data_IF_858575942360
#
_entry.id   IF_858575942360
#
_cell.length_a   1.000
_cell.length_b   1.000
_cell.length_c   1.000
_cell.angle_alpha   90.00
_cell.angle_beta   90.00
_cell.angle_gamma   90.00
#
_symmetry.space_group_name_H-M   'P 1'
#
loop_
_entity.id
_entity.type
_entity.pdbx_description
1 polymer ?
#
# COMPACT_ATOMS: atom_id res chain seq x y z
N UNK A 1 8.28 -0.45 6.60
CA UNK A 1 9.02 -1.07 7.53
C UNK A 1 10.22 -1.93 7.07
N UNK A 2 11.47 -1.94 7.57
CA UNK A 2 12.54 -2.16 7.26
C UNK A 2 12.56 -4.51 7.30
N UNK A 3 12.72 -4.30 6.27
CA UNK A 3 13.15 -5.97 6.63
C UNK A 3 13.69 -6.65 7.62
N UNK A 4 13.44 -7.56 8.55
CA UNK A 4 14.75 -8.36 9.35
C UNK A 4 15.33 -9.47 8.68
N UNK A 5 16.78 -9.49 9.06
CA UNK A 5 17.66 -10.42 8.14
C UNK A 5 18.12 -11.46 9.86
N UNK A 6 18.13 -12.87 9.61
CA UNK A 6 18.18 -13.86 11.03
C UNK A 6 20.05 -14.47 10.37
N UNK A 7 20.48 -14.21 10.39
CA UNK A 7 21.60 -15.27 10.39
C UNK A 7 21.63 -16.26 11.12
N UNK A 8 21.28 -17.44 10.96
CA UNK A 8 21.29 -18.77 12.09
C UNK A 8 22.62 -19.87 11.62
N UNK A 9 23.64 -19.01 10.84
CA UNK A 9 25.05 -20.10 10.83
C UNK A 9 26.02 -19.43 12.08
N UNK A 10 26.82 -20.90 12.78
CA UNK A 10 26.81 -22.07 11.84
C UNK A 10 25.50 -22.98 12.76
N UNK A 11 24.81 -22.28 13.61
CA UNK A 11 24.45 -23.59 14.79
C UNK A 11 22.96 -24.15 14.24
N UNK A 12 22.10 -23.33 12.62
CA UNK A 12 20.84 -24.11 12.17
C UNK A 12 21.05 -23.63 10.81
N UNK A 13 21.26 -24.72 9.95
CA UNK A 13 21.09 -24.64 8.46
C UNK A 13 19.71 -25.30 7.98
N UNK A 14 18.57 -24.49 7.87
CA UNK A 14 17.32 -24.64 6.97
C UNK A 14 17.38 -25.59 6.11
N UNK A 15 17.41 -26.62 6.05
CA UNK A 15 16.96 -27.69 4.31
C UNK A 15 15.83 -27.17 3.85
N UNK A 16 15.82 -27.54 2.66
CA UNK A 16 14.15 -27.26 1.79
C UNK A 16 13.28 -27.62 2.39
N UNK A 17 12.90 -28.98 2.87
CA UNK A 17 11.54 -28.69 3.67
C UNK A 17 11.55 -28.33 4.67
N UNK A 18 12.22 -28.08 5.71
CA UNK A 18 12.28 -27.26 7.13
C UNK A 18 11.97 -25.68 7.04
N UNK A 19 12.64 -25.52 5.20
CA UNK A 19 12.24 -23.56 5.30
C UNK A 19 10.38 -23.64 4.95
N UNK A 20 10.07 -24.53 4.41
CA UNK A 20 8.66 -25.06 3.83
C UNK A 20 7.88 -25.03 4.53
N UNK A 21 8.19 -26.31 5.62
CA UNK A 21 7.64 -25.86 6.95
C UNK A 21 7.33 -24.93 7.93
N UNK A 22 8.29 -24.21 8.22
CA UNK A 22 8.28 -22.55 8.62
C UNK A 22 7.22 -22.00 7.66
N UNK A 23 7.34 -21.83 6.42
CA UNK A 23 6.63 -20.90 5.64
C UNK A 23 4.95 -21.51 6.40
N UNK A 24 4.98 -22.75 6.09
CA UNK A 24 3.42 -23.39 6.27
C UNK A 24 2.96 -23.62 7.54
N UNK A 25 3.86 -23.39 8.14
CA UNK A 25 3.60 -23.24 9.92
C UNK A 25 2.52 -21.57 10.30
N UNK A 26 3.58 -20.76 9.58
CA UNK A 26 3.25 -19.38 9.86
C UNK A 26 2.57 -18.50 8.83
N UNK A 27 1.58 -19.14 8.23
CA UNK A 27 0.85 -18.60 6.80
C UNK A 27 0.44 -17.06 6.61
N UNK A 28 0.65 -16.11 7.78
CA UNK A 28 0.58 -14.63 8.25
C UNK A 28 1.45 -14.15 7.85
N UNK A 29 2.91 -14.80 7.58
CA UNK A 29 4.34 -13.77 7.59
C UNK A 29 5.18 -14.33 5.97
N UNK A 30 5.34 -13.78 5.81
CA UNK A 30 5.89 -14.35 4.51
C UNK A 30 7.88 -13.69 4.71
N UNK A 31 8.35 -15.06 4.38
CA UNK A 31 9.38 -15.59 4.60
C UNK A 31 10.56 -15.96 3.46
N UNK A 32 11.78 -15.15 3.37
CA UNK A 32 12.50 -15.52 2.87
C UNK A 32 13.78 -16.30 2.62
N UNK A 33 14.64 -16.89 2.21
CA UNK A 33 16.23 -16.95 2.41
C UNK A 33 17.21 -16.90 1.13
N UNK A 34 17.79 -16.42 1.68
CA UNK A 34 19.31 -15.95 1.02
C UNK A 34 20.21 -17.25 0.10
N UNK A 35 21.12 -16.76 -0.79
CA UNK A 35 21.96 -17.79 -1.13
C UNK A 35 22.91 -18.30 -0.10
N UNK A 36 23.40 -17.40 1.13
CA UNK A 36 23.69 -18.07 2.07
C UNK A 36 22.99 -18.57 3.44
N UNK A 37 22.08 -18.70 2.94
CA UNK A 37 21.05 -19.64 3.99
C UNK A 37 20.57 -18.71 4.94
N UNK A 38 20.97 -16.87 4.70
CA UNK A 38 20.19 -16.20 5.96
C UNK A 38 18.63 -15.89 5.80
N UNK A 39 17.55 -16.39 6.98
CA UNK A 39 16.56 -16.25 7.27
C UNK A 39 15.97 -14.92 7.02
N UNK A 40 15.31 -14.51 6.01
CA UNK A 40 14.66 -13.03 5.40
C UNK A 40 12.94 -12.95 6.16
N UNK A 41 12.53 -12.15 7.14
CA UNK A 41 11.45 -12.01 6.96
C UNK A 41 10.99 -10.85 6.67
N UNK A 42 10.11 -11.31 5.48
CA UNK A 42 9.55 -9.84 4.94
C UNK A 42 8.22 -9.07 5.58
N UNK A 43 8.63 -8.06 5.65
CA UNK A 43 7.61 -6.93 6.28
C UNK A 43 6.32 -7.30 5.48
N UNK A 44 5.12 -7.20 5.78
CA UNK A 44 3.35 -7.34 5.38
C UNK A 44 3.66 -5.57 4.34
N UNK A 45 3.82 -5.95 2.69
CA UNK A 45 3.24 -4.91 2.15
C UNK A 45 2.05 -3.86 2.38
N UNK A 46 1.65 -3.11 2.24
CA UNK A 46 0.55 -2.34 2.28
C UNK A 46 -0.70 -2.68 1.55
N UNK A 47 -1.91 -2.00 1.54
CA UNK A 47 -2.61 -2.91 0.87
C UNK A 47 -2.88 -2.06 -0.53
N UNK A 48 -2.04 -0.59 -0.67
CA UNK A 48 -1.97 -0.47 -1.86
C UNK A 48 -0.30 -0.90 -2.82
N UNK A 49 0.44 -1.60 -2.15
CA UNK A 49 1.35 -2.43 -3.03
C UNK A 49 1.18 -3.84 -3.57
N UNK A 50 0.20 -4.31 -2.62
CA UNK A 50 -0.47 -5.27 -3.03
C UNK A 50 -1.55 -5.57 -4.11
N UNK A 51 -2.30 -4.07 -3.85
CA UNK A 51 -3.28 -4.02 -5.13
C UNK A 51 -2.69 -3.63 -6.62
N UNK A 52 -0.90 -2.95 -6.74
CA UNK A 52 -0.40 -3.17 -7.99
C UNK A 52 0.06 -4.28 -8.39
N UNK A 53 0.77 -5.09 -7.36
CA UNK A 53 1.14 -6.54 -7.70
C UNK A 53 -0.09 -7.04 -7.93
N UNK A 54 -1.37 -6.63 -7.36
CA UNK A 54 -2.69 -7.82 -8.50
C UNK A 54 -2.74 -7.56 -9.57
N UNK A 55 -2.57 -6.04 -10.15
CA UNK A 55 -2.83 -5.55 -11.32
C UNK A 55 -1.57 -6.04 -12.35
N UNK A 56 -0.76 -5.73 -12.09
CA UNK A 56 0.79 -6.47 -13.09
C UNK A 56 0.47 -7.91 -12.88
N UNK A 57 -0.14 -8.93 -12.14
CA UNK A 57 -0.54 -9.98 -12.46
C UNK A 57 -1.58 -10.17 -13.17
N UNK A 58 -2.68 -9.64 -13.06
CA UNK A 58 -3.77 -9.62 -14.02
C UNK A 58 -3.40 -9.91 -15.22
N UNK A 59 -2.59 -8.96 -15.95
CA UNK A 59 -2.51 -8.68 -17.29
C UNK A 59 -1.26 -9.13 -17.53
N UNK A 60 -0.27 -9.85 -16.98
CA UNK A 60 0.17 -10.95 -17.17
C UNK A 60 -0.17 -12.64 -17.35
N UNK A 61 -1.17 -12.84 -16.86
CA UNK A 61 -2.34 -13.75 -16.79
C UNK A 61 -3.21 -13.34 -17.68
N UNK A 62 -3.70 -12.45 -18.12
CA UNK A 62 -4.41 -12.09 -19.06
C UNK A 62 -3.96 -12.43 -21.18
N UNK A 63 -2.60 -11.91 -20.95
CA UNK A 63 -1.50 -11.74 -22.32
C UNK A 63 -1.45 -13.82 -21.77
N UNK A 64 -1.15 -14.63 -21.10
CA UNK A 64 -1.03 -15.90 -21.05
C UNK A 64 -2.05 -16.64 -21.82
N UNK A 65 -3.12 -16.24 -21.26
CA UNK A 65 -4.54 -16.86 -21.82
C UNK A 65 -4.94 -16.65 -22.93
N UNK A 66 -4.49 -15.58 -23.57
CA UNK A 66 -4.73 -15.40 -24.94
C UNK A 66 -3.65 -16.08 -26.26
N UNK A 67 -2.08 -16.06 -25.50
CA UNK A 67 -1.15 -16.53 -26.49
C UNK A 67 -0.91 -18.10 -26.14
N UNK A 68 -1.47 -18.76 -25.35
CA UNK A 68 -1.63 -20.36 -25.57
C UNK A 68 -0.63 -21.08 -25.14
N UNK A 69 0.71 -20.24 -25.13
CA UNK A 69 1.91 -21.01 -25.19
C UNK A 69 2.52 -20.94 -23.75
N UNK A 70 1.88 -20.56 -22.60
CA UNK A 70 2.57 -20.80 -21.31
C UNK A 70 1.25 -21.25 -20.09
N UNK A 71 2.31 -21.18 -19.31
CA UNK A 71 1.76 -21.50 -17.61
C UNK A 71 2.06 -20.36 -16.75
N UNK A 72 0.94 -19.55 -16.02
CA UNK A 72 1.33 -18.20 -15.24
C UNK A 72 1.32 -18.72 -14.26
N UNK A 73 2.37 -18.43 -12.78
CA UNK A 73 2.50 -18.42 -11.79
C UNK A 73 2.23 -16.85 -10.98
N UNK A 74 1.50 -17.42 -9.61
CA UNK A 74 1.49 -15.95 -9.05
C UNK A 74 2.68 -15.47 -8.15
N UNK A 75 2.76 -14.47 -7.37
CA UNK A 75 3.33 -13.95 -6.41
C UNK A 75 3.83 -14.79 -4.86
N UNK A 76 3.33 -15.56 -4.70
CA UNK A 76 3.20 -16.85 -3.76
C UNK A 76 3.90 -17.82 -4.11
N UNK A 77 4.71 -18.03 -5.53
CA UNK A 77 5.74 -19.00 -5.62
C UNK A 77 7.01 -18.76 -5.48
N UNK A 78 7.70 -19.21 -4.36
CA UNK A 78 9.36 -19.40 -4.53
C UNK A 78 9.61 -19.74 -5.53
N UNK A 79 10.79 -19.14 -5.89
CA UNK A 79 11.60 -19.66 -7.16
C UNK A 79 12.75 -19.40 -6.83
N UNK A 80 13.33 -20.81 -6.92
CA UNK A 80 14.50 -21.21 -6.38
C UNK A 80 16.10 -21.52 -7.48
N UNK A 81 16.75 -20.70 -7.76
CA UNK A 81 17.97 -20.50 -8.28
C UNK A 81 18.75 -21.80 -7.76
N UNK A 82 19.52 -22.52 -8.86
CA UNK A 82 20.12 -23.48 -8.67
C UNK A 82 20.98 -23.25 -7.62
N UNK A 83 21.47 -22.00 -7.47
CA UNK A 83 22.69 -21.61 -6.46
C UNK A 83 22.05 -21.91 -5.13
N UNK A 84 20.78 -21.64 -5.15
CA UNK A 84 20.23 -21.69 -3.47
C UNK A 84 19.58 -20.65 -3.40
N UNK A 85 18.59 -20.13 -2.05
CA UNK A 85 17.52 -19.01 -2.16
C UNK A 85 16.39 -19.23 -2.68
N UNK A 86 15.40 -18.96 -1.37
CA UNK A 86 14.26 -18.91 -1.87
C UNK A 86 13.65 -16.80 -1.62
N UNK A 87 13.11 -17.12 -2.82
CA UNK A 87 12.20 -15.70 -2.77
C UNK A 87 10.45 -15.48 -3.30
N UNK A 88 10.44 -14.52 -2.64
CA UNK A 88 8.95 -14.58 -2.85
C UNK A 88 8.83 -13.45 -3.99
N UNK A 89 9.11 -13.02 -4.84
CA UNK A 89 8.78 -12.59 -6.21
C UNK A 89 7.60 -11.79 -6.66
N UNK A 90 7.12 -10.45 -7.05
CA UNK A 90 5.96 -9.95 -7.08
C UNK A 90 5.41 -10.05 -8.04
N UNK A 91 5.80 -10.55 -9.29
CA UNK A 91 5.38 -11.14 -10.62
C UNK A 91 6.64 -12.21 -11.21
N UNK A 92 6.01 -13.63 -11.36
CA UNK A 92 7.03 -14.22 -11.63
C UNK A 92 6.75 -15.07 -12.91
N UNK A 93 6.74 -15.97 -13.94
CA UNK A 93 6.73 -16.73 -15.04
C UNK A 93 8.00 -17.56 -15.60
N UNK A 94 7.45 -18.86 -15.77
CA UNK A 94 7.96 -19.74 -16.06
C UNK A 94 7.14 -20.35 -17.60
N UNK A 95 8.07 -20.93 -18.23
CA UNK A 95 8.03 -21.37 -19.29
C UNK A 95 7.16 -22.84 -19.39
N UNK A 96 6.07 -23.51 -20.23
CA UNK A 96 5.07 -24.41 -20.73
C UNK A 96 6.35 -25.57 -20.72
N UNK A 97 7.75 -25.14 -21.46
CA UNK A 97 8.32 -26.75 -21.75
C UNK A 97 9.33 -26.75 -19.83
N UNK A 98 9.80 -25.92 -19.19
CA UNK A 98 9.80 -25.91 -18.01
C UNK A 98 8.88 -26.43 -16.75
N UNK A 99 7.96 -26.14 -16.87
CA UNK A 99 6.73 -26.59 -16.34
C UNK A 99 6.46 -28.26 -16.68
N UNK A 100 6.72 -28.37 -17.88
CA UNK A 100 6.32 -30.39 -18.80
C UNK A 100 7.55 -31.04 -18.25
N UNK A 101 8.56 -30.22 -17.82
CA UNK A 101 9.68 -31.30 -17.03
C UNK A 101 9.96 -31.40 -15.72
N UNK A 102 8.62 -30.80 -15.04
CA UNK A 102 8.17 -31.36 -13.05
C UNK A 102 7.68 -32.54 -13.29
N UNK A 103 8.49 -32.95 -12.30
CA UNK A 103 7.26 -34.12 -11.75
C UNK A 103 5.90 -33.91 -10.83
N UNK A 104 4.80 -34.30 -10.66
CA UNK A 104 3.59 -33.91 -10.13
C UNK A 104 4.08 -33.75 -8.96
N UNK A 105 4.75 -34.07 -8.06
CA UNK A 105 5.29 -33.64 -6.69
C UNK A 105 6.02 -32.44 -6.91
N UNK A 106 6.74 -32.13 -7.86
CA UNK A 106 7.59 -31.14 -7.82
C UNK A 106 6.30 -30.04 -7.72
N UNK A 107 5.31 -29.81 -8.73
CA UNK A 107 4.63 -29.05 -9.43
C UNK A 107 3.65 -28.97 -8.14
N UNK A 108 3.50 -29.51 -6.99
CA UNK A 108 2.53 -29.26 -5.64
C UNK A 108 3.39 -28.61 -4.66
N UNK A 109 4.56 -28.93 -4.80
CA UNK A 109 5.53 -28.05 -3.59
C UNK A 109 5.95 -26.73 -4.34
N UNK A 110 6.56 -26.06 -3.28
CA UNK A 110 7.71 -24.81 -3.59
C UNK A 110 8.09 -25.23 -4.60
N UNK A 111 7.89 -24.42 -5.87
CA UNK A 111 8.17 -25.10 -7.57
C UNK A 111 9.79 -24.18 -7.36
N UNK A 112 10.80 -25.41 -7.55
CA UNK A 112 12.03 -25.56 -7.84
C UNK A 112 12.41 -24.84 -9.32
N UNK A 113 10.86 -23.78 -10.08
CA UNK A 113 11.39 -23.39 -11.22
C UNK A 113 12.30 -22.29 -11.18
N UNK A 114 12.67 -22.09 -12.14
CA UNK A 114 13.61 -20.39 -12.56
C UNK A 114 12.75 -20.01 -13.60
N UNK A 115 12.70 -18.76 -13.39
CA UNK A 115 11.59 -17.93 -13.60
C UNK A 115 12.30 -17.39 -15.39
N UNK A 116 11.98 -17.43 -16.31
CA UNK A 116 12.27 -16.99 -17.70
C UNK A 116 11.49 -15.40 -17.62
N UNK A 117 11.20 -14.86 -16.71
CA UNK A 117 10.58 -13.85 -16.40
C UNK A 117 10.48 -13.64 -14.98
N UNK A 118 10.42 -11.92 -14.77
CA UNK A 118 10.31 -11.51 -13.38
C UNK A 118 9.90 -9.88 -13.58
N UNK A 119 9.11 -9.65 -12.34
CA UNK A 119 8.60 -8.06 -12.41
C UNK A 119 8.95 -8.37 -10.84
N UNK A 120 10.08 -6.63 -10.36
CA UNK A 120 9.91 -6.45 -8.95
C UNK A 120 8.99 -5.06 -8.85
N UNK A 121 8.23 -5.06 -7.66
CA UNK A 121 7.62 -3.85 -7.19
C UNK A 121 8.28 -3.21 -6.12
N UNK A 122 9.62 -2.78 -5.58
CA UNK A 122 9.65 -2.29 -4.34
C UNK A 122 8.77 -0.96 -3.74
N UNK A 123 8.23 -1.39 -2.97
CA UNK A 123 7.05 -0.20 -2.22
C UNK A 123 7.92 0.88 -1.53
N UNK A 124 8.95 0.66 -1.23
CA UNK A 124 9.68 1.89 -0.52
C UNK A 124 10.92 1.93 -1.12
N UNK A 125 11.65 3.13 -0.82
CA UNK A 125 13.20 3.14 -1.57
C UNK A 125 14.37 2.38 -0.65
N UNK A 126 13.86 1.85 0.77
CA UNK A 126 15.28 1.06 1.35
C UNK A 126 14.78 -0.61 0.67
N UNK A 127 13.73 -0.47 0.15
CA UNK A 127 13.54 -1.91 -0.84
C UNK A 127 14.80 -1.93 -1.65
N UNK A 128 14.92 -0.93 -2.27
CA UNK A 128 15.45 -0.89 -4.41
C UNK A 128 16.81 -1.94 -4.17
N UNK A 129 17.90 -1.86 -3.18
CA UNK A 129 18.83 -2.57 -3.26
C UNK A 129 18.68 -4.16 -3.04
N UNK A 130 17.85 -4.56 -2.66
CA UNK A 130 17.34 -5.89 -2.29
C UNK A 130 16.99 -6.33 -2.93
N UNK A 131 16.03 -5.27 -4.01
CA UNK A 131 15.47 -6.11 -5.05
C UNK A 131 16.65 -6.43 -6.02
N UNK A 132 17.56 -5.37 -6.29
CA UNK A 132 18.48 -5.20 -7.73
C UNK A 132 19.32 -6.37 -7.31
N UNK A 133 19.37 -6.87 -5.57
CA UNK A 133 20.52 -7.89 -6.01
C UNK A 133 19.08 -9.80 -5.87
N UNK A 134 18.49 -9.34 -5.90
CA UNK A 134 17.14 -10.26 -6.23
C UNK A 134 17.35 -10.35 -7.93
N UNK A 135 17.13 -9.44 -8.96
CA UNK A 135 17.29 -9.37 -9.87
C UNK A 135 18.73 -9.80 -10.29
N UNK A 136 20.06 -9.84 -9.89
CA UNK A 136 20.85 -10.52 -10.12
C UNK A 136 20.95 -11.74 -9.75
N UNK A 137 20.58 -11.95 -8.75
CA UNK A 137 20.67 -13.78 -8.26
C UNK A 137 19.98 -14.48 -9.33
N UNK A 138 18.64 -13.87 -10.06
CA UNK A 138 17.97 -14.70 -10.86
C UNK A 138 18.86 -14.25 -11.99
N UNK A 139 19.02 -13.04 -12.61
CA UNK A 139 20.12 -13.26 -13.48
C UNK A 139 20.86 -14.15 -13.71
N UNK A 140 21.75 -14.46 -13.16
CA UNK A 140 22.94 -15.65 -12.82
C UNK A 140 22.15 -16.31 -13.44
N UNK A 141 21.44 -16.97 -13.02
CA UNK A 141 20.30 -18.65 -12.90
C UNK A 141 19.72 -18.99 -13.80
N UNK A 142 20.17 -17.54 -15.23
CA UNK A 142 18.94 -18.44 -16.48
C UNK A 142 17.84 -16.49 -16.54
N UNK A 143 17.68 -15.79 -15.94
CA UNK A 143 16.43 -15.03 -16.35
C UNK A 143 16.87 -14.16 -17.37
N UNK A 144 15.69 -14.62 -18.51
CA UNK A 144 15.64 -14.13 -19.61
C UNK A 144 15.52 -12.53 -20.01
N UNK A 145 14.54 -12.11 -19.02
CA UNK A 145 14.16 -10.84 -18.97
C UNK A 145 13.42 -10.11 -17.36
N UNK A 146 13.69 -9.20 -16.74
CA UNK A 146 13.20 -8.83 -15.84
C UNK A 146 13.21 -7.21 -15.24
N UNK A 147 12.32 -6.99 -14.86
CA UNK A 147 11.70 -5.57 -14.59
C UNK A 147 11.72 -5.17 -13.29
N UNK A 148 12.43 -4.15 -12.72
CA UNK A 148 12.79 -3.39 -11.47
C UNK A 148 12.04 -2.11 -11.67
N UNK A 149 10.66 -1.79 -10.87
CA UNK A 149 9.87 -0.72 -11.02
C UNK A 149 9.77 -0.03 -10.31
N UNK A 150 10.60 1.42 -9.83
CA UNK A 150 10.63 2.08 -8.98
C UNK A 150 8.99 3.52 -9.01
N UNK A 151 8.46 3.12 -8.61
CA UNK A 151 7.29 3.36 -8.62
C UNK A 151 7.17 5.45 -8.28
N UNK A 152 7.97 5.83 -6.98
CA UNK A 152 8.68 6.93 -6.72
C UNK A 152 9.05 7.65 -7.50
N UNK A 153 10.20 7.01 -8.71
CA UNK A 153 10.60 7.77 -9.45
C UNK A 153 10.61 7.55 -10.86
N UNK A 154 9.04 7.00 -10.77
CA UNK A 154 9.10 6.73 -12.49
C UNK A 154 9.58 6.05 -13.01
N UNK A 155 10.82 5.23 -13.07
CA UNK A 155 11.74 4.74 -13.39
C UNK A 155 11.51 3.11 -13.24
N UNK A 156 11.86 2.20 -14.64
CA UNK A 156 12.15 1.06 -15.20
C UNK A 156 13.65 0.32 -15.17
N UNK A 157 13.80 0.12 -14.50
CA UNK A 157 15.14 -0.97 -14.48
C UNK A 157 14.72 -2.21 -15.58
N UNK A 158 15.74 -2.62 -16.44
CA UNK A 158 15.32 -3.86 -17.50
C UNK A 158 16.52 -4.84 -17.26
N UNK A 159 16.70 -5.66 -16.95
CA UNK A 159 17.42 -7.25 -17.02
C UNK A 159 17.36 -7.52 -18.26
N UNK A 160 18.32 -7.97 -18.68
CA UNK A 160 18.54 -9.14 -20.12
C UNK A 160 19.57 -9.88 -19.44
N UNK A 161 19.67 -11.01 -20.42
CA UNK A 161 20.95 -12.36 -19.99
C UNK A 161 22.07 -11.14 -21.14
N UNK A 162 23.59 -11.39 -20.17
CA UNK A 162 24.52 -11.02 -21.24
C UNK A 162 24.43 -9.40 -21.55
N UNK A 163 24.05 -8.99 -21.00
CA UNK A 163 23.51 -7.22 -21.54
C UNK A 163 23.81 -5.99 -20.14
N UNK A 164 24.19 -5.01 -20.41
CA UNK A 164 24.16 -4.17 -19.47
C UNK A 164 22.53 -3.83 -19.12
N UNK A 165 21.99 -3.56 -17.98
CA UNK A 165 21.27 -3.06 -17.22
C UNK A 165 20.85 -1.97 -17.97
N UNK A 166 19.49 -1.58 -18.95
CA UNK A 166 19.13 -0.54 -19.37
C UNK A 166 18.11 0.26 -18.26
N UNK A 167 18.08 1.36 -18.35
CA UNK A 167 17.44 2.64 -16.97
C UNK A 167 16.59 3.24 -18.36
N UNK A 168 15.17 2.97 -18.09
CA UNK A 168 13.89 4.05 -18.39
C UNK A 168 13.51 4.81 -17.65
N UNK A 169 13.41 6.08 -17.98
CA UNK A 169 12.54 7.27 -17.30
C UNK A 169 11.48 7.95 -17.81
N UNK A 170 10.44 7.44 -16.46
CA UNK A 170 9.12 7.51 -16.99
C UNK A 170 8.82 7.23 -18.24
N UNK A 171 8.71 5.89 -18.70
CA UNK A 171 8.40 5.08 -19.60
C UNK A 171 6.84 4.77 -19.60
N UNK A 172 6.25 5.12 -20.66
CA UNK A 172 4.37 5.08 -21.01
C UNK A 172 4.75 3.11 -20.90
N UNK A 173 4.91 2.33 -22.11
CA UNK A 173 4.57 1.24 -22.30
C UNK A 173 6.15 0.43 -21.80
N UNK A 174 6.01 -1.04 -21.82
CA UNK A 174 7.49 -2.05 -21.57
C UNK A 174 7.10 -3.24 -22.81
N UNK A 175 8.06 -3.49 -23.27
CA UNK A 175 7.76 -5.02 -24.34
C UNK A 175 8.25 -6.28 -23.75
N UNK A 176 7.55 -6.83 -23.76
CA UNK A 176 8.01 -8.30 -23.11
C UNK A 176 9.18 -9.05 -24.32
N UNK A 177 9.30 -8.23 -25.33
CA UNK A 177 10.39 -8.40 -26.30
C UNK A 177 10.08 -9.82 -26.62
N UNK A 178 11.25 -10.70 -27.15
CA UNK A 178 11.18 -12.41 -27.34
C UNK A 178 10.71 -13.27 -26.06
N UNK A 179 11.23 -12.27 -24.99
CA UNK A 179 10.67 -14.05 -23.76
C UNK A 179 9.26 -13.66 -23.53
N UNK A 180 8.19 -12.78 -24.28
CA UNK A 180 6.88 -12.78 -23.95
C UNK A 180 6.48 -11.69 -25.49
N UNK A 181 6.47 -12.44 -26.55
CA UNK A 181 6.10 -11.75 -27.85
C UNK A 181 4.75 -11.30 -28.04
N UNK A 182 4.88 -10.33 -28.64
CA UNK A 182 3.61 -9.38 -28.31
C UNK A 182 2.78 -8.61 -27.17
N UNK A 183 3.57 -9.00 -25.70
CA UNK A 183 3.43 -8.31 -24.68
C UNK A 183 3.53 -7.07 -24.44
N UNK A 184 2.74 -6.24 -24.07
CA UNK A 184 3.10 -5.05 -23.89
C UNK A 184 2.56 -4.68 -22.49
N UNK A 185 3.60 -3.62 -21.48
CA UNK A 185 2.75 -3.62 -20.29
C UNK A 185 2.31 -2.09 -20.18
N UNK A 186 1.21 -1.94 -19.86
CA UNK A 186 0.84 -0.14 -20.01
C UNK A 186 1.29 0.22 -18.73
N UNK A 187 1.82 0.91 -18.74
CA UNK A 187 2.59 1.96 -17.16
C UNK A 187 1.92 3.55 -16.91
N UNK A 188 1.42 3.74 -17.80
CA UNK A 188 0.61 5.19 -17.98
C UNK A 188 -1.23 4.59 -16.39
N UNK A 189 -1.24 3.91 -16.33
CA UNK A 189 -2.02 3.27 -15.35
C UNK A 189 -1.35 3.00 -13.81
N UNK A 190 -0.23 2.88 -13.86
CA UNK A 190 1.00 2.74 -12.55
C UNK A 190 1.29 4.24 -12.52
N UNK A 191 1.66 4.90 -13.17
CA UNK A 191 2.16 6.18 -12.73
C UNK A 191 1.12 7.28 -12.60
N UNK A 192 0.31 7.25 -13.25
CA UNK A 192 -0.89 8.19 -13.44
C UNK A 192 -1.81 8.18 -11.63
N UNK A 193 -1.89 6.88 -10.96
CA UNK A 193 -2.54 6.94 -9.95
C UNK A 193 -1.44 7.25 -8.87
N UNK A 194 -1.26 8.93 -8.94
CA UNK A 194 -0.57 10.13 -7.82
C UNK A 194 -1.23 9.48 -6.49
N UNK A 195 -1.20 9.31 -5.92
CA UNK A 195 -2.13 8.56 -4.52
C UNK A 195 -1.93 9.70 -3.65
N UNK A 196 -1.70 10.90 -3.47
CA UNK A 196 -1.78 12.04 -2.55
C UNK A 196 -3.00 12.85 -3.23
N UNK A 197 -4.18 12.20 -2.41
CA UNK A 197 -5.35 13.35 -2.48
C UNK A 197 -6.63 12.88 -3.67
N UNK A 198 -6.63 12.16 -4.63
CA UNK A 198 -7.05 12.45 -5.72
C UNK A 198 -8.19 11.25 -5.34
N UNK A 199 -7.81 9.90 -5.09
CA UNK A 199 -8.54 8.48 -4.80
C UNK A 199 -9.38 8.40 -2.91
N UNK A 200 -8.91 8.95 -2.56
CA UNK A 200 -9.68 9.39 -1.25
C UNK A 200 -10.44 10.64 -0.93
N UNK A 201 -10.27 11.47 -1.71
CA UNK A 201 -11.05 12.81 -1.85
C UNK A 201 -12.67 11.72 -3.03
N UNK A 202 -12.50 11.28 -3.90
CA UNK A 202 -13.30 11.32 -4.26
C UNK A 202 -14.32 9.59 -4.01
N UNK A 203 -13.59 9.13 -3.13
CA UNK A 203 -14.15 7.58 -2.41
C UNK A 203 -15.00 8.60 -1.25
N UNK A 204 -14.72 8.93 -0.76
CA UNK A 204 -15.47 10.10 0.51
C UNK A 204 -16.17 10.80 -0.62
N UNK A 205 -16.00 11.49 -1.36
CA UNK A 205 -17.48 11.87 -2.24
C UNK A 205 -18.25 10.74 -2.65
N UNK A 206 -18.00 10.08 -3.30
CA UNK A 206 -19.02 8.72 -3.55
C UNK A 206 -19.72 8.28 -1.74
N UNK A 207 -18.48 7.80 -0.94
CA UNK A 207 -19.63 7.58 0.05
C UNK A 207 -20.27 8.51 0.67
N UNK A 208 -20.72 9.65 0.38
CA UNK A 208 -21.46 10.63 0.53
C UNK A 208 -22.90 11.14 -0.20
N UNK A 209 -21.99 11.20 -1.96
CA UNK A 209 -22.97 11.31 -2.69
C UNK A 209 -23.63 10.12 -3.38
N UNK A 210 -22.72 8.92 -3.91
CA UNK A 210 -23.36 8.19 -4.37
C UNK A 210 -22.82 6.46 -4.19
N UNK A 211 -23.33 6.02 -2.50
CA UNK A 211 -23.23 5.61 -2.30
C UNK A 211 -23.50 3.79 -2.93
N UNK A 212 -24.79 3.87 -3.77
CA UNK A 212 -25.47 2.67 -4.71
C UNK A 212 -23.86 2.31 -5.64
N UNK A 213 -23.56 3.62 -5.90
CA UNK A 213 -22.25 3.53 -7.08
C UNK A 213 -21.17 2.17 -6.42
N UNK A 214 -20.68 2.72 -5.51
CA UNK A 214 -19.52 1.97 -4.17
C UNK A 214 -20.31 0.88 -3.91
N UNK A 215 -21.22 0.75 -3.78
CA UNK A 215 -21.83 -0.69 -3.49
C UNK A 215 -21.46 -1.44 -4.68
N UNK A 216 -21.82 -1.02 -5.76
CA UNK A 216 -22.28 -1.89 -7.25
C UNK A 216 -20.74 -2.15 -7.98
N UNK A 217 -20.01 -1.17 -7.45
CA UNK A 217 -18.26 -1.47 -7.76
C UNK A 217 -17.51 -2.39 -7.05
N UNK A 218 -17.94 -2.18 -5.58
CA UNK A 218 -17.27 -3.67 -4.66
C UNK A 218 -18.17 -4.49 -4.69
N UNK A 219 -18.87 -4.91 -5.42
CA UNK A 219 -19.99 -6.22 -5.47
C UNK A 219 -19.17 -6.52 -7.23
N UNK A 220 -18.75 -5.92 -7.46
CA UNK A 220 -18.66 -6.53 -8.97
C UNK A 220 -16.69 -6.95 -8.42
N UNK A 221 -16.26 -6.62 -7.58
CA UNK A 221 -14.57 -6.04 -7.32
C UNK A 221 -14.69 -7.92 -6.54
N UNK A 222 -16.01 -7.79 -5.68
CA UNK A 222 -16.20 -9.54 -4.60
C UNK A 222 -16.50 -10.32 -5.16
N UNK A 223 -16.56 -11.37 -6.22
CA UNK A 223 -17.26 -12.43 -6.72
C UNK A 223 -17.98 -13.28 -5.85
N UNK A 224 -17.83 -13.22 -4.39
CA UNK A 224 -18.33 -13.68 -3.45
C UNK A 224 -19.02 -13.45 -1.74
N UNK A 225 -19.15 -12.18 -1.76
CA UNK A 225 -19.90 -11.51 -0.29
C UNK A 225 -20.83 -11.51 -0.69
N UNK A 226 -21.68 -11.70 0.70
CA UNK A 226 -23.59 -11.68 0.86
C UNK A 226 -23.64 -9.82 0.47
N UNK A 227 -24.24 -9.12 -0.19
CA UNK A 227 -24.31 -7.72 -0.59
C UNK A 227 -24.79 -6.82 0.80
N UNK A 228 -25.94 -7.50 1.52
CA UNK A 228 -25.76 -7.02 3.13
C UNK A 228 -25.02 -6.78 3.90
N UNK A 229 -23.28 -7.33 3.65
CA UNK A 229 -22.46 -7.23 4.32
C UNK A 229 -21.20 -5.87 4.19
N UNK A 230 -21.44 -5.97 2.36
CA UNK A 230 -21.35 -5.08 1.82
C UNK A 230 -21.51 -3.45 2.24
N UNK A 231 -23.16 -3.27 2.00
CA UNK A 231 -24.31 -2.65 2.19
C UNK A 231 -23.95 -1.47 3.83
N UNK A 232 -23.88 -2.75 4.42
CA UNK A 232 -24.16 -2.65 5.91
C UNK A 232 -22.49 -2.24 6.57
N UNK A 233 -21.16 -2.67 5.90
CA UNK A 233 -19.96 -1.82 5.98
C UNK A 233 -19.96 -0.32 5.39
N UNK A 234 -20.68 0.30 4.15
CA UNK A 234 -20.53 1.62 3.36
C UNK A 234 -20.99 2.05 4.45
N UNK A 235 -22.63 1.47 4.76
CA UNK A 235 -23.54 2.56 5.98
C UNK A 235 -22.57 3.05 7.34
N UNK A 236 -21.82 1.78 8.05
CA UNK A 236 -21.65 1.93 8.97
C UNK A 236 -20.12 2.73 8.62
N UNK A 237 -18.92 3.19 7.64
CA UNK A 237 -18.20 3.69 7.29
C UNK A 237 -19.01 5.72 6.94
N UNK A 238 -19.70 5.78 6.56
CA UNK A 238 -20.69 6.57 6.29
C UNK A 238 -21.47 7.44 7.07
N UNK A 239 -21.83 6.66 8.21
CA UNK A 239 -21.79 7.06 9.36
C UNK A 239 -20.93 7.85 10.68
N UNK A 240 -19.34 7.13 10.11
CA UNK A 240 -18.55 7.42 10.77
C UNK A 240 -18.14 8.96 10.24
N UNK A 241 -18.07 9.02 8.65
CA UNK A 241 -17.67 10.57 8.15
C UNK A 241 -18.48 11.13 8.29
N UNK A 242 -19.98 10.89 8.54
CA UNK A 242 -20.95 11.82 8.92
C UNK A 242 -20.68 12.55 9.96
N UNK A 243 -20.51 11.90 10.95
CA UNK A 243 -19.55 11.97 12.50
C UNK A 243 -18.72 12.86 12.29
N UNK A 244 -18.05 12.54 11.62
CA UNK A 244 -16.09 13.29 11.44
C UNK A 244 -16.40 14.75 11.00
N UNK A 245 -17.19 14.76 10.18
CA UNK A 245 -17.78 16.05 9.42
C UNK A 245 -18.97 16.70 9.98
N UNK A 246 -19.65 16.84 11.07
CA UNK A 246 -20.19 17.35 12.01
C UNK A 246 -19.74 17.99 12.84
N UNK A 247 -18.15 17.07 13.17
CA UNK A 247 -17.19 17.72 14.52
C UNK A 247 -16.22 19.11 13.72
N UNK A 248 -16.58 19.37 12.25
CA UNK A 248 -16.11 20.05 11.93
C UNK A 248 -16.75 21.44 11.71
N UNK A 249 -17.73 21.13 10.70
CA UNK A 249 -18.78 21.98 10.28
C UNK A 249 -19.75 22.55 11.37
N UNK A 250 -19.96 22.04 12.51
CA UNK A 250 -21.08 22.37 13.88
C UNK A 250 -19.87 23.89 14.12
N UNK A 251 -18.61 23.34 14.91
CA UNK A 251 -18.47 24.70 15.09
C UNK A 251 -17.91 25.57 14.74
N UNK A 252 -17.35 25.45 13.22
CA UNK A 252 -17.21 26.44 12.02
C UNK A 252 -18.65 27.27 12.09
N UNK A 253 -19.77 26.57 11.82
CA UNK A 253 -20.90 27.58 11.76
C UNK A 253 -21.28 28.45 13.40
N UNK A 254 -21.32 27.59 14.54
CA UNK A 254 -21.22 28.51 15.55
C UNK A 254 -20.33 29.42 15.57
N UNK A 255 -18.91 29.36 15.08
CA UNK A 255 -17.94 30.31 15.16
C UNK A 255 -18.17 31.44 14.68
N UNK A 256 -18.83 31.59 13.02
CA UNK A 256 -19.41 32.15 12.51
C UNK A 256 -21.07 33.10 13.04
N UNK A 257 -21.42 32.28 13.23
CA UNK A 257 -22.82 33.02 13.88
C UNK A 257 -22.23 33.61 15.20
N UNK A 258 -21.31 33.01 16.23
CA UNK A 258 -21.25 33.99 17.31
C UNK A 258 -20.14 35.42 17.13
N UNK A 259 -19.51 35.37 15.58
CA UNK A 259 -18.39 36.56 15.37
C UNK A 259 -19.81 37.51 14.76
N UNK A 260 -20.81 37.17 14.28
CA UNK A 260 -22.11 38.21 13.39
C UNK A 260 -22.84 38.70 14.42
N UNK A 261 -22.84 37.83 15.95
CA UNK A 261 -23.57 38.78 16.95
C UNK A 261 -22.66 39.53 17.48
N UNK A 262 -22.04 38.72 17.97
CA UNK A 262 -20.43 40.15 18.09
C UNK A 262 -19.88 41.02 18.09
N UNK A 263 -20.19 41.25 16.25
CA UNK A 263 -19.97 42.54 15.78
C UNK A 263 -21.24 43.47 16.33
N UNK A 264 -22.82 42.75 16.07
CA UNK A 264 -23.60 43.19 16.23
C UNK A 264 -23.80 44.06 17.47
N UNK A 265 -23.28 43.56 19.03
CA UNK A 265 -23.42 44.16 19.94
C UNK A 265 -22.28 45.11 20.61
N UNK A 266 -21.01 44.51 20.04
CA UNK A 266 -19.73 45.01 20.40
C UNK A 266 -18.39 45.30 19.34
N UNK A 267 -18.42 46.48 19.41
CA UNK A 267 -16.69 46.89 18.58
C UNK A 267 -15.90 46.09 19.35
N UNK A 268 -15.02 45.29 18.70
CA UNK A 268 -13.82 44.64 19.51
C UNK A 268 -12.37 45.60 18.89
N UNK A 269 -11.71 45.88 19.33
CA UNK A 269 -10.40 46.63 19.55
C UNK A 269 -9.55 45.90 18.70
N UNK A 270 -9.20 46.32 17.51
CA UNK A 270 -8.08 45.41 16.39
C UNK A 270 -6.82 45.12 17.56
N UNK A 271 -6.04 45.41 17.84
CA UNK A 271 -5.20 44.92 19.03
C UNK A 271 -5.37 43.84 20.25
N UNK A 272 -6.86 43.24 20.33
CA UNK A 272 -7.21 42.42 21.00
C UNK A 272 -7.14 40.89 19.70
N UNK A 273 -7.96 41.05 19.04
CA UNK A 273 -7.75 40.02 17.80
C UNK A 273 -6.46 39.21 17.64
N UNK A 274 -5.46 39.43 17.48
CA UNK A 274 -4.17 38.69 18.02
C UNK A 274 -3.84 37.82 19.02
N UNK A 275 -4.57 38.32 20.17
CA UNK A 275 -4.53 37.51 21.22
C UNK A 275 -5.55 36.22 21.40
N UNK A 276 -6.85 36.76 20.94
CA UNK A 276 -7.87 35.34 20.80
C UNK A 276 -7.54 34.78 19.36
N UNK A 277 -7.04 34.74 18.57
CA UNK A 277 -6.46 33.82 17.69
C UNK A 277 -5.07 33.08 18.46
N UNK A 278 -4.39 33.81 18.84
CA UNK A 278 -2.90 33.22 19.51
C UNK A 278 -3.97 32.17 20.45
N UNK A 279 -4.81 32.29 21.47
CA UNK A 279 -5.33 31.83 22.42
C UNK A 279 -6.43 30.13 21.85
N UNK A 280 -6.73 30.30 20.90
CA UNK A 280 -7.65 29.85 20.07
C UNK A 280 -6.80 28.29 19.66
N UNK A 281 -6.12 29.15 18.84
CA UNK A 281 -4.82 27.69 18.31
C UNK A 281 -3.87 27.51 19.24
N UNK A 282 -3.44 27.99 20.25
CA UNK A 282 -3.07 27.16 21.56
C UNK A 282 -3.69 25.96 22.45
N UNK A 283 -5.31 26.33 21.96
CA UNK A 283 -6.35 25.35 22.65
C UNK A 283 -6.02 24.11 21.56
N UNK A 284 -6.23 24.42 20.28
CA UNK A 284 -6.39 23.81 19.10
C UNK A 284 -5.31 23.16 19.11
N UNK A 285 -4.18 23.20 18.54
CA UNK A 285 -2.70 22.68 18.73
C UNK A 285 -2.50 21.84 20.16
N UNK A 286 -2.68 22.12 21.05
CA UNK A 286 -3.24 21.70 22.53
C UNK A 286 -3.51 20.09 22.40
N UNK A 287 -5.15 20.15 21.72
CA UNK A 287 -6.15 19.10 21.28
C UNK A 287 -5.28 18.25 20.14
N UNK A 288 -4.85 18.99 19.19
CA UNK A 288 -4.28 17.96 18.58
C UNK A 288 -2.62 17.24 19.14
N UNK A 289 -2.16 17.67 19.37
CA UNK A 289 -0.61 17.27 20.16
C UNK A 289 -0.99 16.38 20.97
N UNK A 290 -1.79 16.80 22.04
CA UNK A 290 -2.63 15.44 23.26
C UNK A 290 -2.96 13.98 22.73
N UNK A 291 -2.72 14.10 21.39
CA UNK A 291 -3.11 13.16 20.60
C UNK A 291 -1.68 12.36 19.81
N UNK A 292 -0.44 13.02 19.87
CA UNK A 292 0.63 12.50 19.78
C UNK A 292 1.50 11.72 20.44
N UNK A 293 1.45 12.51 21.56
CA UNK A 293 2.28 11.65 22.51
C UNK A 293 1.46 10.46 23.29
N UNK A 294 1.62 9.12 22.51
CA UNK A 294 1.50 7.79 23.65
C UNK A 294 1.97 6.46 22.84
N UNK A 295 2.12 5.70 23.74
CA UNK A 295 2.17 4.00 23.15
C UNK A 295 1.15 3.71 23.04
N UNK A 296 1.07 2.73 21.87
CA UNK A 296 -0.05 1.74 21.37
C UNK A 296 0.11 0.46 21.92
N UNK A 297 -0.98 0.17 22.58
CA UNK A 297 -1.14 -1.15 23.23
C UNK A 297 -0.96 -2.10 21.83
N UNK A 298 -0.97 -3.80 21.99
CA UNK A 298 -0.44 -4.58 20.93
C UNK A 298 -1.84 -4.69 19.88
N UNK A 299 -3.10 -4.27 19.94
CA UNK A 299 -3.97 -4.22 19.39
C UNK A 299 -4.77 -2.87 18.65
N UNK A 300 -3.39 -1.94 18.66
CA UNK A 300 -3.36 -0.76 18.10
C UNK A 300 -4.18 0.60 19.06
N UNK A 301 -4.77 -0.05 19.41
CA UNK A 301 -5.56 1.16 20.49
C UNK A 301 -5.21 1.70 21.71
N UNK A 302 -5.18 3.03 21.85
CA UNK A 302 -4.23 3.33 23.14
C UNK A 302 -5.67 3.60 24.07
N UNK A 303 -4.92 3.68 25.72
CA UNK A 303 -5.69 3.91 26.44
C UNK A 303 -6.22 5.13 26.45
N UNK A 304 -6.64 6.19 26.18
CA UNK A 304 -7.14 7.53 25.93
C UNK A 304 -8.08 7.18 24.82
N UNK A 305 -8.14 6.36 23.93
CA UNK A 305 -9.26 6.03 23.32
C UNK A 305 -10.29 5.53 23.57
N UNK A 306 -10.15 4.60 25.01
CA UNK A 306 -11.46 4.48 25.99
C UNK A 306 -11.77 4.93 26.97
N UNK A 307 -10.91 6.34 26.98
CA UNK A 307 -11.30 7.01 28.11
C UNK A 307 -11.10 8.88 28.56
N UNK A 308 -11.15 9.35 27.34
CA UNK A 308 -11.18 10.80 27.24
C UNK A 308 -11.61 11.38 25.31
N UNK A 309 -11.96 10.74 24.78
CA UNK A 309 -12.80 10.88 23.68
C UNK A 309 -13.59 11.88 23.82
N UNK A 310 -14.45 12.21 24.85
CA UNK A 310 -15.15 13.61 24.88
C UNK A 310 -14.07 14.80 25.15
N UNK A 311 -13.36 14.97 25.93
CA UNK A 311 -12.72 16.10 26.34
C UNK A 311 -11.74 16.81 24.77
N UNK A 312 -11.60 15.78 24.29
CA UNK A 312 -10.76 15.94 23.01
C UNK A 312 -11.89 16.50 21.66
N UNK A 313 -12.63 16.73 21.55
CA UNK A 313 -14.06 16.64 21.26
C UNK A 313 -14.41 17.89 21.89
N UNK A 314 -14.81 17.94 22.76
CA UNK A 314 -14.60 19.65 23.37
C UNK A 314 -13.66 20.59 23.33
N UNK A 315 -12.67 20.30 23.29
CA UNK A 315 -11.47 21.37 23.13
C UNK A 315 -11.17 21.73 21.60
N UNK A 316 -10.97 20.49 20.91
CA UNK A 316 -10.81 20.78 19.61
C UNK A 316 -12.17 21.75 18.92
N UNK A 317 -13.34 21.08 19.24
CA UNK A 317 -14.45 22.23 18.27
C UNK A 317 -14.44 23.10 19.30
N UNK A 318 -14.39 23.48 20.90
CA UNK A 318 -14.11 24.74 20.97
C UNK A 318 -13.12 25.92 20.39
N UNK A 319 -12.04 25.48 20.10
CA UNK A 319 -10.43 26.16 19.59
C UNK A 319 -11.08 26.32 18.21
N UNK A 320 -11.73 25.29 17.47
CA UNK A 320 -11.95 25.88 16.24
C UNK A 320 -13.19 26.87 15.85
N UNK A 321 -13.80 26.47 16.66
CA UNK A 321 -14.92 27.38 16.56
C UNK A 321 -14.36 29.10 16.72
N UNK A 322 -13.69 29.07 17.82
CA UNK A 322 -13.20 30.71 17.98
C UNK A 322 -12.05 31.06 16.74
N UNK A 323 -11.43 30.15 16.49
CA UNK A 323 -10.25 30.49 15.37
C UNK A 323 -11.32 30.76 13.95
N UNK A 324 -12.35 30.45 13.70
CA UNK A 324 -12.82 31.06 12.66
C UNK A 324 -13.92 31.87 12.87
N UNK A 325 -14.33 32.39 14.43
CA UNK A 325 -14.93 33.79 15.00
C UNK A 325 -13.63 34.53 14.66
N UNK A 326 -12.40 34.16 14.83
CA UNK A 326 -11.56 35.57 15.11
C UNK A 326 -11.64 36.00 12.99
N UNK A 327 -11.98 35.04 11.86
CA UNK A 327 -11.43 35.17 10.71
C UNK A 327 -12.85 36.36 10.24
N UNK A 328 -13.79 36.34 11.24
CA UNK A 328 -14.90 37.18 10.87
C UNK A 328 -15.58 38.29 12.03
N UNK A 329 -14.23 38.42 12.45
CA UNK A 329 -14.56 39.49 13.47
C UNK A 329 -14.65 41.02 12.68
N UNK A 330 -15.43 42.20 12.93
CA UNK A 330 -14.97 43.11 12.18
C UNK A 330 -14.28 44.07 13.64
N UNK A 331 -13.21 44.39 12.74
CA UNK A 331 -12.17 45.71 13.50
C UNK A 331 -12.24 47.11 13.29
N UNK A 332 -11.94 47.84 14.75
CA UNK A 332 -11.90 49.43 13.87
C UNK A 332 -10.30 49.51 14.35
#
# INVERSE_FOLDING_TARGET
MTQIILNLNPFIQLSDEQFYQLCQNHRDSKFERTVQGELVIVPLVGEEGESWKADLIRELMYWNRQSQLVKGFNSLTCFRPPEGGNHSLDAAWASSEQWNQLTPKQQKKLSLLHPDFLIELPSENNALEPSRQKMQEYLNNGLRLGWLINLQKRQVEIYRTNQIKQVLEDPKQLSGENVFPGFVLDLSTLWGKSWHFSMGFRNILQLLFAPTALEKESLEWRNNIQADTVKKNIEDKRKGLFSTLSWIFIPAALGVIAAQLLNHVYIIPSNFVPYIRTFSLSIFAFATLSRLEEARTFDGNSLPEKTNTFLFKLFYGFGFSLTIATLFLAID
#
